data_IF_437623105695
#
_entry.id   IF_437623105695
#
_cell.length_a   1.000
_cell.length_b   1.000
_cell.length_c   1.000
_cell.angle_alpha   90.00
_cell.angle_beta   90.00
_cell.angle_gamma   90.00
#
_symmetry.space_group_name_H-M   'P 1'
#
loop_
_entity.id
_entity.type
_entity.pdbx_description
1 polymer ?
#
# COMPACT_ATOMS: atom_id res chain seq x y z
N UNK A 1 -22.13 -16.00 0.82
CA UNK A 1 -21.67 -15.39 -0.42
C UNK A 1 -22.18 -14.51 -1.04
N UNK A 2 -23.31 -13.58 -1.06
CA UNK A 2 -23.37 -12.80 -1.87
C UNK A 2 -23.08 -11.22 -0.98
N UNK A 3 -23.05 -10.90 0.14
CA UNK A 3 -22.62 -10.32 0.85
C UNK A 3 -20.89 -9.61 0.85
N UNK A 4 -20.07 -10.83 0.63
CA UNK A 4 -18.94 -10.93 0.53
C UNK A 4 -18.05 -10.13 -0.53
N UNK A 5 -19.05 -10.14 -1.85
CA UNK A 5 -18.80 -9.29 -2.93
C UNK A 5 -19.13 -7.65 -3.06
N UNK A 6 -20.16 -7.21 -2.59
CA UNK A 6 -20.44 -5.77 -2.34
C UNK A 6 -19.52 -5.50 -1.76
N UNK A 7 -18.83 -5.70 -0.25
CA UNK A 7 -17.74 -5.06 0.23
C UNK A 7 -16.83 -5.30 -0.24
N UNK A 8 -16.11 -6.18 -1.13
CA UNK A 8 -15.00 -6.34 -2.25
C UNK A 8 -14.84 -5.42 -3.07
N UNK A 9 -16.15 -4.66 -3.60
CA UNK A 9 -16.34 -3.81 -5.07
C UNK A 9 -16.18 -2.10 -3.88
N UNK A 10 -17.14 -2.60 -2.35
CA UNK A 10 -16.61 -1.15 -2.04
C UNK A 10 -15.16 -0.75 -2.26
N UNK A 11 -14.32 -1.78 -1.61
CA UNK A 11 -13.03 -1.88 -0.99
C UNK A 11 -12.37 -1.37 -2.24
N UNK A 12 -12.39 -1.99 -3.37
CA UNK A 12 -11.89 -1.67 -4.36
C UNK A 12 -12.21 0.39 -5.42
N UNK A 13 -13.18 -0.27 -5.44
CA UNK A 13 -14.19 1.50 -5.40
C UNK A 13 -12.84 2.16 -4.58
N UNK A 14 -13.24 2.65 -3.72
CA UNK A 14 -12.38 3.45 -2.48
C UNK A 14 -10.80 2.99 -2.66
N UNK A 15 -10.20 1.97 -3.04
CA UNK A 15 -8.70 1.93 -3.54
C UNK A 15 -8.54 2.56 -4.27
N UNK A 16 -9.22 2.82 -5.92
CA UNK A 16 -8.78 3.32 -7.07
C UNK A 16 -9.36 5.02 -6.90
N UNK A 17 -9.78 5.47 -5.72
CA UNK A 17 -10.47 6.31 -5.72
C UNK A 17 -9.36 7.13 -5.08
N UNK A 18 -8.84 6.59 -3.45
CA UNK A 18 -7.69 6.88 -3.49
C UNK A 18 -5.89 6.86 -3.61
N UNK A 19 -6.01 6.29 -5.19
CA UNK A 19 -5.12 5.79 -5.65
C UNK A 19 -4.95 7.08 -6.43
N UNK A 20 -6.32 7.62 -7.07
CA UNK A 20 -6.30 8.61 -8.23
C UNK A 20 -6.19 9.91 -7.09
N UNK A 21 -6.84 10.13 -6.52
CA UNK A 21 -6.25 11.85 -5.21
C UNK A 21 -5.12 11.34 -4.91
N UNK A 22 -4.15 10.21 -4.44
CA UNK A 22 -3.01 10.09 -4.08
C UNK A 22 -1.85 10.52 -5.04
N UNK A 23 -2.03 9.78 -5.96
CA UNK A 23 -1.14 9.40 -7.67
C UNK A 23 -0.04 10.54 -7.48
N UNK A 24 -0.29 12.04 -7.34
CA UNK A 24 0.48 12.84 -8.03
C UNK A 24 1.40 13.45 -6.55
N UNK A 25 0.80 13.46 -5.36
CA UNK A 25 1.62 13.78 -3.74
C UNK A 25 2.25 12.74 -4.04
N UNK A 26 1.96 11.25 -3.81
CA UNK A 26 2.88 10.52 -3.45
C UNK A 26 3.65 10.63 -4.68
N UNK A 27 4.13 10.52 -6.23
CA UNK A 27 5.21 10.56 -6.21
C UNK A 27 6.01 11.45 -6.59
N UNK A 28 5.36 12.84 -6.27
CA UNK A 28 6.20 14.28 -6.15
C UNK A 28 7.08 14.47 -4.61
N UNK A 29 5.96 13.82 -3.58
CA UNK A 29 6.58 14.02 -2.15
C UNK A 29 8.25 13.88 -2.07
N UNK A 30 8.79 14.91 -1.32
CA UNK A 30 8.51 15.88 -0.56
C UNK A 30 7.85 17.26 -1.16
N UNK A 31 8.32 17.63 -2.43
CA UNK A 31 7.86 18.61 -3.21
C UNK A 31 6.66 19.10 -3.27
N UNK A 32 5.41 18.44 -3.25
CA UNK A 32 3.97 18.68 -3.15
C UNK A 32 3.36 18.27 -1.30
N UNK A 33 2.79 18.94 -1.03
CA UNK A 33 2.25 18.64 0.38
C UNK A 33 1.26 18.04 0.38
N UNK A 34 0.74 17.20 1.29
CA UNK A 34 -0.09 16.04 1.43
C UNK A 34 -1.51 17.12 2.04
N UNK A 35 -2.47 16.94 1.17
CA UNK A 35 -3.77 17.58 1.69
C UNK A 35 -4.84 16.71 2.66
N UNK A 36 -5.28 17.22 2.94
CA UNK A 36 -6.95 16.85 4.20
C UNK A 36 -7.60 16.03 3.50
N UNK A 37 -7.66 16.34 1.99
CA UNK A 37 -8.60 14.84 1.22
C UNK A 37 -7.92 13.49 1.13
N UNK A 38 -6.59 13.80 0.77
CA UNK A 38 -5.64 12.50 0.74
C UNK A 38 -5.26 12.07 1.29
N UNK A 39 -5.46 12.45 3.04
CA UNK A 39 -5.49 11.85 4.23
C UNK A 39 -6.45 11.68 5.05
N UNK A 40 -7.55 11.58 3.90
CA UNK A 40 -8.92 11.40 4.66
C UNK A 40 -9.33 9.63 3.94
N UNK A 41 -8.82 10.02 2.54
CA UNK A 41 -9.25 9.24 1.64
C UNK A 41 -8.33 7.70 1.96
N UNK A 42 -7.17 8.13 2.36
CA UNK A 42 -6.13 6.46 2.56
C UNK A 42 -6.34 6.57 4.16
N UNK A 43 -6.71 7.02 4.78
CA UNK A 43 -7.39 6.72 6.82
C UNK A 43 -8.64 5.51 6.08
N UNK A 44 -9.72 6.39 5.34
CA UNK A 44 -10.98 5.20 5.27
C UNK A 44 -10.39 3.96 4.66
N UNK A 45 -9.61 4.05 3.73
CA UNK A 45 -8.81 2.86 2.87
C UNK A 45 -8.27 1.79 3.86
N UNK A 46 -7.26 2.64 4.49
CA UNK A 46 -7.06 1.42 5.49
C UNK A 46 -7.75 1.50 6.59
N UNK A 47 -8.70 1.62 7.13
CA UNK A 47 -9.62 1.15 8.13
C UNK A 47 -10.64 -0.17 7.41
N UNK A 48 -11.05 0.23 5.78
CA UNK A 48 -11.75 -0.81 5.45
C UNK A 48 -10.48 -2.26 5.09
N UNK A 49 -9.41 -2.01 4.90
CA UNK A 49 -8.15 -3.17 4.72
C UNK A 49 -8.38 -3.84 5.91
N UNK A 50 -8.40 -3.11 7.10
CA UNK A 50 -8.14 -3.96 8.20
C UNK A 50 -9.47 -4.70 8.65
N UNK A 51 -10.41 -3.95 8.42
CA UNK A 51 -12.05 -3.98 8.35
C UNK A 51 -12.40 -5.94 7.72
N UNK A 52 -12.20 -5.74 6.62
CA UNK A 52 -11.91 -6.66 5.75
C UNK A 52 -11.19 -7.87 6.16
N UNK A 53 -10.08 -7.28 6.84
CA UNK A 53 -9.01 -8.80 6.78
C UNK A 53 -10.01 -9.79 7.77
N UNK A 54 -10.47 -9.59 8.55
CA UNK A 54 -11.56 -10.62 9.47
C UNK A 54 -12.53 -11.64 8.46
N UNK A 55 -12.80 -11.31 7.32
CA UNK A 55 -13.79 -11.64 6.43
C UNK A 55 -13.45 -11.97 5.12
N UNK A 56 -11.96 -11.71 5.58
CA UNK A 56 -11.17 -11.79 3.61
C UNK A 56 -10.99 -13.34 3.31
N UNK A 57 -11.07 -13.43 1.66
CA UNK A 57 -11.23 -14.85 0.80
C UNK A 57 -9.89 -14.89 0.46
N UNK A 58 -9.80 -15.66 -0.43
CA UNK A 58 -8.64 -16.05 -1.02
C UNK A 58 -8.01 -14.96 -1.84
N UNK A 59 -9.24 -14.21 -2.59
CA UNK A 59 -8.19 -12.94 -3.74
C UNK A 59 -7.68 -12.05 -3.14
N UNK A 60 -8.85 -11.50 -1.63
CA UNK A 60 -7.90 -10.38 -0.85
C UNK A 60 -6.60 -10.79 -0.34
N UNK A 61 -6.62 -12.18 0.29
CA UNK A 61 -5.30 -12.15 0.98
C UNK A 61 -3.94 -12.76 -0.30
N UNK A 62 -4.52 -12.79 -1.30
CA UNK A 62 -3.56 -12.70 -2.18
C UNK A 62 -2.95 -11.32 -2.80
N UNK A 63 -3.64 -10.30 -2.60
CA UNK A 63 -3.60 -8.87 -2.35
C UNK A 63 -2.80 -8.47 -1.74
N UNK A 64 -3.00 -8.84 -0.74
CA UNK A 64 -2.40 -8.23 0.90
C UNK A 64 -0.76 -8.90 0.69
N UNK A 65 -0.49 -10.23 0.46
CA UNK A 65 0.55 -10.34 -0.10
C UNK A 65 1.48 -9.91 -0.72
N UNK A 66 1.34 -9.38 -1.99
CA UNK A 66 1.70 -8.86 -2.69
C UNK A 66 2.03 -7.60 -2.33
N UNK A 67 0.85 -6.87 -1.55
CA UNK A 67 1.47 -5.53 -0.90
C UNK A 67 2.67 -5.76 0.00
N UNK A 68 2.50 -6.47 0.93
CA UNK A 68 3.72 -7.11 1.93
C UNK A 68 5.03 -6.86 1.03
N UNK A 69 4.48 -7.65 0.50
CA UNK A 69 5.97 -8.52 -0.70
C UNK A 69 6.68 -7.33 -1.33
N UNK A 70 5.59 -6.74 -2.09
CA UNK A 70 5.84 -5.08 -3.15
C UNK A 70 6.66 -3.98 -2.11
N UNK A 71 6.04 -4.02 -1.09
CA UNK A 71 6.41 -2.50 -0.63
C UNK A 71 7.96 -3.08 -0.09
N UNK A 72 8.02 -4.36 0.93
CA UNK A 72 9.10 -4.23 1.60
C UNK A 72 10.28 -4.15 0.45
N UNK A 73 10.06 -5.21 -0.86
CA UNK A 73 10.98 -4.61 -2.22
C UNK A 73 11.00 -3.40 -2.48
N UNK A 74 10.28 -2.15 -2.32
CA UNK A 74 9.97 -1.22 -3.16
C UNK A 74 11.28 -0.50 -1.81
N UNK A 75 11.22 -0.82 -0.79
CA UNK A 75 11.63 0.22 0.40
C UNK A 75 12.85 -0.33 0.54
N UNK A 76 13.53 -1.58 0.40
CA UNK A 76 15.17 -2.02 0.18
C UNK A 76 15.14 -1.42 -1.32
N UNK A 77 14.60 -1.26 -2.42
CA UNK A 77 15.16 -0.27 -3.52
C UNK A 77 15.41 0.95 -3.58
N UNK A 78 14.33 1.56 -2.51
CA UNK A 78 14.65 2.92 -2.80
C UNK A 78 16.34 3.47 -1.35
N UNK A 79 16.27 2.85 -0.42
CA UNK A 79 17.33 2.73 0.66
C UNK A 79 18.51 2.73 -0.22
N UNK A 80 18.43 1.63 -0.93
CA UNK A 80 19.61 1.50 -1.84
C UNK A 80 20.25 2.02 -3.37
N UNK A 81 19.23 3.23 -3.34
CA UNK A 81 18.64 3.76 -4.34
C UNK A 81 20.36 4.35 -5.54
N UNK A 82 21.13 4.80 -4.61
CA UNK A 82 21.98 5.58 -5.00
C UNK A 82 23.23 4.48 -5.26
N UNK A 83 23.50 3.23 -4.63
CA UNK A 83 23.95 2.38 -5.18
C UNK A 83 23.72 1.73 -6.68
N UNK A 84 22.28 1.39 -7.07
CA UNK A 84 21.53 0.86 -7.94
C UNK A 84 21.79 1.29 -8.91
N UNK A 85 21.72 2.81 -8.79
CA UNK A 85 21.78 3.70 -10.68
C UNK A 85 23.13 3.37 -10.65
N UNK A 86 24.22 2.74 -10.16
CA UNK A 86 25.64 2.57 -11.01
C UNK A 86 25.70 1.19 -11.72
N UNK A 87 25.03 0.55 -11.12
CA UNK A 87 24.95 -1.02 -11.73
C UNK A 87 23.41 -1.26 -12.98
N UNK A 88 23.83 -1.20 -14.09
CA UNK A 88 22.79 -1.64 -15.32
C UNK A 88 21.63 -2.40 -15.21
N UNK A 89 22.55 -3.57 -14.26
CA UNK A 89 21.35 -4.86 -13.81
C UNK A 89 20.17 -4.38 -12.77
N UNK A 90 20.28 -3.70 -12.23
CA UNK A 90 19.69 -3.18 -11.01
C UNK A 90 19.07 -2.31 -11.28
N UNK A 91 19.17 -1.55 -12.50
CA UNK A 91 17.87 -0.34 -13.23
C UNK A 91 16.71 -1.19 -13.42
N UNK A 92 16.86 -2.47 -13.86
CA UNK A 92 16.12 -3.43 -14.23
C UNK A 92 14.54 -2.91 -12.65
N UNK A 93 15.29 -3.46 -11.52
CA UNK A 93 14.52 -3.66 -10.48
C UNK A 93 14.25 -2.19 -9.90
N UNK A 94 14.70 -1.15 -10.34
CA UNK A 94 13.59 0.40 -10.48
C UNK A 94 13.09 0.31 -11.29
N UNK A 95 13.00 -0.35 -12.26
CA UNK A 95 11.42 0.10 -12.88
C UNK A 95 10.47 -0.59 -12.66
N UNK A 96 10.78 -2.53 -12.19
CA UNK A 96 9.67 -2.63 -11.39
C UNK A 96 8.95 -2.24 -10.04
N UNK A 97 9.75 -1.30 -9.48
CA UNK A 97 9.41 -0.82 -8.13
C UNK A 97 8.10 0.44 -8.60
N UNK A 98 8.30 1.06 -9.48
CA UNK A 98 7.46 2.26 -10.00
C UNK A 98 5.96 1.79 -9.78
N UNK A 99 5.80 0.22 -10.45
CA UNK A 99 4.47 -0.02 -10.85
C UNK A 99 3.76 -0.64 -8.94
N UNK A 100 4.36 -1.37 -8.12
CA UNK A 100 4.24 -1.54 -7.15
C UNK A 100 4.04 -0.65 -6.66
N UNK A 101 4.89 0.68 -6.78
CA UNK A 101 4.42 1.53 -5.14
C UNK A 101 3.06 2.41 -5.95
N UNK A 102 3.37 2.68 -6.97
CA UNK A 102 1.93 3.13 -7.55
C UNK A 102 0.83 2.50 -7.08
N UNK A 103 0.51 1.08 -7.31
CA UNK A 103 -0.32 -0.03 -6.50
C UNK A 103 -0.31 -0.11 -5.09
N UNK A 104 0.76 -0.20 -4.39
CA UNK A 104 0.41 -0.30 -3.22
C UNK A 104 0.54 0.51 -1.85
N UNK A 105 1.55 1.60 -2.41
CA UNK A 105 1.81 2.74 -1.38
C UNK A 105 1.05 3.45 -1.62
N UNK A 106 1.61 4.42 -2.58
CA UNK A 106 0.51 5.75 -3.10
C UNK A 106 -0.94 5.68 -2.55
N UNK A 107 -1.56 4.71 -2.91
CA UNK A 107 -3.52 4.49 -2.28
C UNK A 107 -3.29 4.82 -0.84
N UNK A 108 -2.32 4.51 0.12
CA UNK A 108 -2.50 5.37 1.18
C UNK A 108 -1.64 6.29 1.66
N UNK A 109 -0.97 6.60 0.50
CA UNK A 109 0.08 7.92 0.67
C UNK A 109 -0.23 8.45 1.93
N UNK A 110 -1.53 9.35 2.01
CA UNK A 110 -1.75 10.50 2.44
C UNK A 110 -1.69 10.53 4.49
N UNK A 111 -1.62 9.02 4.48
CA UNK A 111 -1.29 8.43 6.09
C UNK A 111 -0.08 9.27 6.44
N UNK A 112 0.82 9.48 5.35
CA UNK A 112 2.60 9.94 6.03
C UNK A 112 2.33 11.56 6.34
N UNK A 113 1.36 12.11 6.11
CA UNK A 113 1.05 13.50 6.89
C UNK A 113 0.71 13.22 8.64
N UNK A 114 0.68 12.43 8.78
CA UNK A 114 0.80 12.13 10.38
C UNK A 114 2.19 11.50 11.22
N UNK A 115 2.97 10.72 9.72
CA UNK A 115 4.08 10.48 10.12
C UNK A 115 5.48 11.56 10.04
N UNK A 116 5.14 12.03 9.33
CA UNK A 116 6.18 12.52 8.13
C UNK A 116 7.80 11.85 7.75
N UNK A 117 7.38 10.90 7.05
CA UNK A 117 8.53 9.99 7.09
C UNK A 117 8.93 10.64 5.52
N UNK A 118 10.25 9.50 5.18
CA UNK A 118 11.02 9.80 4.07
C UNK A 118 10.00 8.65 3.54
N UNK A 119 10.40 8.71 1.64
CA UNK A 119 9.30 7.77 1.16
C UNK A 119 10.16 6.25 1.43
N UNK A 120 10.95 6.14 1.28
CA UNK A 120 11.99 4.56 2.18
C UNK A 120 11.20 4.26 3.52
N UNK A 121 10.95 5.02 4.55
CA UNK A 121 10.52 4.59 5.65
C UNK A 121 9.04 4.90 5.57
N UNK A 122 8.43 5.40 5.14
CA UNK A 122 7.30 5.26 4.82
C UNK A 122 6.24 3.65 3.98
N UNK A 123 7.10 3.43 2.51
CA UNK A 123 6.87 2.60 2.03
C UNK A 123 7.01 0.88 3.23
N UNK A 124 7.88 1.57 3.88
CA UNK A 124 8.48 0.51 4.90
C UNK A 124 6.76 -0.26 5.80
N UNK A 125 6.21 1.19 6.51
CA UNK A 125 5.29 1.56 7.10
C UNK A 125 4.29 0.88 6.59
N UNK A 126 3.60 0.92 5.50
CA UNK A 126 2.75 0.07 4.18
C UNK A 126 3.24 -0.64 4.59
N UNK A 127 4.36 -1.80 4.61
CA UNK A 127 4.27 -3.23 4.65
C UNK A 127 3.85 -3.59 5.66
N UNK A 128 4.35 -2.87 6.89
CA UNK A 128 3.56 -3.11 8.36
C UNK A 128 1.87 -3.29 7.87
N UNK A 129 1.57 -2.72 7.79
CA UNK A 129 0.05 -1.86 7.57
C UNK A 129 -0.23 -3.65 6.53
N UNK A 130 0.01 -3.93 5.71
CA UNK A 130 0.08 -5.37 5.11
C UNK A 130 -0.01 -6.46 6.31
N UNK A 131 0.90 -6.24 6.54
CA UNK A 131 1.52 -7.50 7.19
C UNK A 131 0.20 -8.05 8.47
N UNK A 132 -0.12 -6.46 8.99
CA UNK A 132 -1.06 -6.85 10.15
C UNK A 132 -2.51 -7.51 9.90
N UNK A 133 -2.66 -6.84 8.45
CA UNK A 133 -3.54 -7.35 7.75
C UNK A 133 -4.09 -8.75 7.23
N UNK A 134 -3.03 -9.03 6.89
CA UNK A 134 -2.42 -11.02 6.42
C UNK A 134 -2.53 -11.52 8.01
N UNK A 135 -1.85 -10.94 8.77
CA UNK A 135 -1.73 -11.85 10.13
C UNK A 135 -3.32 -11.84 10.81
N UNK A 136 -4.13 -10.99 10.46
CA UNK A 136 -5.47 -11.02 10.73
C UNK A 136 -6.52 -11.68 10.19
N UNK A 137 -6.45 -11.80 8.83
CA UNK A 137 -6.98 -12.88 8.06
C UNK A 137 -6.59 -13.88 7.95
N UNK A 138 -5.45 -14.85 8.26
CA UNK A 138 -4.92 -15.79 9.00
C UNK A 138 -5.06 -16.46 9.83
N UNK A 139 -5.63 -15.47 11.22
CA UNK A 139 -5.77 -15.81 12.14
C UNK A 139 -7.00 -16.33 12.98
N UNK A 140 -7.77 -15.63 12.03
CA UNK A 140 -9.77 -15.14 12.16
C UNK A 140 -10.17 -16.41 11.21
N UNK A 141 -9.38 -16.55 10.13
CA UNK A 141 -9.89 -18.17 9.45
C UNK A 141 -10.03 -19.50 10.20
N UNK A 142 -8.86 -19.46 10.93
CA UNK A 142 -8.48 -20.45 11.90
C UNK A 142 -9.60 -20.69 12.63
N UNK A 143 -10.36 -19.80 13.19
CA UNK A 143 -11.60 -19.96 14.25
C UNK A 143 -12.43 -20.04 13.81
N UNK A 144 -12.84 -20.06 11.94
CA UNK A 144 -14.36 -20.37 11.78
C UNK A 144 -14.36 -21.48 10.99
#
# INVERSE_FOLDING_TARGET
>A
MKKNKVFLLVIVGVYLLALIINFTVAIKYPDLSISTPSFLISLILLLLLLFYSFFGERIYRFMIIIGVVGSVFISVVQYYQDVIYDIWILDVLSALQYPLYVMYVAPLFGINLLLDYTPAMYTLSVSIVFLICLIISVYFRKRA
#
